data_IF_149577223507
#
_entry.id   IF_149577223507
#
_cell.length_a   1.000
_cell.length_b   1.000
_cell.length_c   1.000
_cell.angle_alpha   90.00
_cell.angle_beta   90.00
_cell.angle_gamma   90.00
#
_symmetry.space_group_name_H-M   'P 1'
#
loop_
_entity.id
_entity.type
_entity.pdbx_description
1 polymer ?
#
# COMPACT_ATOMS: atom_id res chain seq x y z
N UNK A 1 -1.86 15.16 0.23
CA UNK A 1 -2.09 14.62 1.46
C UNK A 1 -3.15 13.46 2.15
N UNK A 2 -2.98 12.84 3.14
CA UNK A 2 -3.92 11.94 3.23
C UNK A 2 -5.14 12.17 3.80
N UNK A 3 -5.98 11.55 3.32
CA UNK A 3 -7.90 11.92 3.83
C UNK A 3 -8.58 10.86 4.50
N UNK A 4 -9.35 11.30 5.12
CA UNK A 4 -10.32 10.53 5.93
C UNK A 4 -11.21 9.89 5.18
N UNK A 5 -11.39 8.77 5.78
CA UNK A 5 -13.00 8.44 4.73
C UNK A 5 -14.29 8.95 5.21
N UNK A 6 -14.30 9.47 6.23
CA UNK A 6 -15.42 10.77 6.36
C UNK A 6 -15.55 12.61 5.45
N UNK A 7 -14.37 12.17 4.63
CA UNK A 7 -14.25 13.57 3.15
C UNK A 7 -15.12 13.18 1.77
N UNK A 8 -15.23 12.26 1.76
CA UNK A 8 -15.90 11.52 0.47
C UNK A 8 -16.07 11.82 -0.55
N UNK A 9 -14.35 12.65 -0.84
CA UNK A 9 -13.63 12.62 -1.88
C UNK A 9 -12.66 11.82 -2.33
N UNK A 10 -12.22 11.32 -3.42
CA UNK A 10 -11.20 10.18 -3.99
C UNK A 10 -9.70 10.86 -2.69
N UNK A 11 -9.15 9.99 -2.43
CA UNK A 11 -7.56 10.40 -2.02
C UNK A 11 -6.74 11.21 -2.50
N UNK A 12 -7.08 11.14 -3.88
CA UNK A 12 -5.98 11.88 -5.10
C UNK A 12 -5.24 10.49 -5.29
N UNK A 13 -4.10 11.40 -6.30
CA UNK A 13 -3.03 10.15 -6.45
C UNK A 13 -1.75 10.70 -5.75
N UNK A 14 -0.78 9.52 -5.40
CA UNK A 14 0.58 9.57 -5.45
C UNK A 14 1.11 9.75 -6.24
N UNK A 15 1.80 11.12 -6.47
CA UNK A 15 2.71 11.31 -7.64
C UNK A 15 4.25 10.73 -7.62
N UNK A 16 4.68 10.44 -8.49
CA UNK A 16 5.97 9.99 -8.60
C UNK A 16 7.02 11.30 -8.37
N UNK A 17 8.25 10.98 -7.76
CA UNK A 17 9.40 11.76 -7.11
C UNK A 17 9.69 12.93 -8.41
N UNK A 18 9.92 12.21 -9.65
CA UNK A 18 9.83 13.40 -10.78
C UNK A 18 8.61 13.91 -11.87
N UNK A 19 7.83 14.03 -10.80
CA UNK A 19 5.98 14.44 -11.20
C UNK A 19 6.65 16.16 -11.15
N UNK A 20 6.01 16.76 -12.69
CA UNK A 20 5.85 18.23 -12.49
C UNK A 20 4.26 18.31 -12.48
N UNK A 21 3.86 19.93 -12.61
CA UNK A 21 2.59 20.16 -12.83
C UNK A 21 2.04 20.23 -14.87
N UNK A 22 3.08 19.92 -15.44
CA UNK A 22 3.12 19.74 -16.76
C UNK A 22 2.96 18.35 -16.87
N UNK A 23 4.09 17.31 -16.43
CA UNK A 23 4.62 15.86 -16.30
C UNK A 23 4.30 15.55 -15.38
N UNK A 24 2.83 14.56 -14.77
CA UNK A 24 2.46 14.30 -14.11
C UNK A 24 3.06 12.54 -14.26
N UNK A 25 3.70 12.18 -13.28
CA UNK A 25 4.52 10.80 -12.88
C UNK A 25 3.97 10.30 -12.01
N UNK A 26 4.06 8.95 -11.77
CA UNK A 26 3.46 7.76 -11.03
C UNK A 26 4.77 7.27 -10.26
N UNK A 27 4.40 6.07 -8.99
CA UNK A 27 5.21 5.31 -8.81
C UNK A 27 5.11 4.44 -9.43
N UNK A 28 6.40 3.66 -9.62
CA UNK A 28 6.34 3.02 -11.47
C UNK A 28 7.95 2.02 -11.01
N UNK A 29 7.01 0.42 -11.05
CA UNK A 29 8.13 -0.18 -10.78
C UNK A 29 8.81 -1.52 -12.04
N UNK A 30 9.96 -1.67 -12.12
CA UNK A 30 10.01 -3.03 -13.07
C UNK A 30 10.35 -4.03 -12.86
N UNK A 31 10.03 -4.98 -13.11
CA UNK A 31 10.94 -6.61 -12.49
C UNK A 31 12.17 -6.93 -13.78
N UNK A 32 13.19 -7.05 -13.34
CA UNK A 32 13.98 -7.47 -13.55
C UNK A 32 14.21 -9.21 -13.69
N UNK A 33 14.74 -9.19 -14.56
CA UNK A 33 14.83 -10.89 -14.96
C UNK A 33 13.41 -11.75 -15.01
N UNK A 34 12.28 -11.03 -15.17
CA UNK A 34 11.01 -11.71 -15.09
C UNK A 34 10.62 -11.66 -16.43
N UNK A 35 10.05 -12.88 -16.83
CA UNK A 35 9.20 -12.96 -18.00
C UNK A 35 8.00 -13.62 -18.30
N UNK A 36 6.98 -13.65 -17.97
CA UNK A 36 5.93 -14.31 -18.34
C UNK A 36 4.68 -13.30 -17.19
N UNK A 37 3.71 -13.95 -16.85
CA UNK A 37 2.55 -13.24 -15.68
C UNK A 37 3.20 -13.08 -14.11
N UNK A 38 3.18 -12.12 -13.34
CA UNK A 38 3.33 -11.54 -12.06
C UNK A 38 2.17 -11.23 -11.33
N UNK A 39 1.73 -11.94 -10.08
CA UNK A 39 1.38 -10.50 -8.79
C UNK A 39 1.99 -9.96 -8.36
N UNK A 40 1.43 -8.56 -8.00
CA UNK A 40 1.94 -7.93 -7.06
C UNK A 40 1.02 -7.15 -6.55
N UNK A 41 1.64 -7.03 -4.91
CA UNK A 41 0.81 -6.81 -4.02
C UNK A 41 1.56 -5.79 -3.49
N UNK A 42 0.53 -4.31 -3.54
CA UNK A 42 1.73 -3.08 -2.79
C UNK A 42 0.35 -2.95 -1.79
N UNK A 43 0.92 -2.62 0.00
CA UNK A 43 0.75 -2.51 0.78
C UNK A 43 1.63 -1.59 2.00
N UNK A 44 0.93 -0.54 2.57
CA UNK A 44 1.30 0.10 3.30
C UNK A 44 2.17 -0.29 4.79
N UNK A 45 3.49 0.37 4.59
CA UNK A 45 4.11 -0.38 5.66
C UNK A 45 4.62 0.68 6.84
N UNK A 46 5.18 0.48 8.14
CA UNK A 46 5.82 1.74 8.86
C UNK A 46 7.20 1.99 8.43
N UNK A 47 7.62 3.12 8.83
CA UNK A 47 9.25 3.88 8.50
C UNK A 47 10.42 3.02 8.71
N UNK A 48 9.72 2.44 10.47
CA UNK A 48 10.54 1.78 11.50
C UNK A 48 11.42 0.13 11.04
N UNK A 49 12.71 0.35 11.64
CA UNK A 49 13.24 -1.15 10.85
C UNK A 49 13.17 -2.22 12.19
N UNK A 50 12.66 -3.86 12.01
CA UNK A 50 12.10 -3.84 10.63
C UNK A 50 10.65 -3.32 10.32
N UNK A 51 10.09 -3.34 9.20
CA UNK A 51 8.98 -2.82 8.42
C UNK A 51 7.71 -3.35 9.18
N UNK A 52 6.50 -2.83 9.60
CA UNK A 52 5.17 -3.04 10.16
C UNK A 52 4.16 -3.10 9.73
N UNK A 53 3.11 -3.72 9.40
CA UNK A 53 1.69 -3.44 9.02
C UNK A 53 1.45 -1.46 8.71
N UNK A 54 1.30 -1.32 8.28
CA UNK A 54 0.70 0.14 8.96
C UNK A 54 -0.46 0.47 8.96
N UNK A 55 -1.34 1.26 10.23
CA UNK A 55 -2.92 1.38 9.90
C UNK A 55 -3.74 1.74 8.97
N UNK A 56 -2.83 2.52 8.27
CA UNK A 56 -3.95 3.25 7.13
C UNK A 56 -3.82 1.96 6.06
N UNK A 57 -4.72 2.64 5.08
CA UNK A 57 -5.67 1.77 3.96
C UNK A 57 -4.60 2.66 2.63
N UNK A 58 -4.45 1.60 1.38
CA UNK A 58 -4.28 2.15 -0.02
C UNK A 58 -5.63 2.00 -0.52
N UNK A 59 -5.99 3.22 -1.03
CA UNK A 59 -7.29 3.63 -2.01
C UNK A 59 -7.08 3.61 -3.41
N UNK A 60 -8.37 3.85 -3.97
CA UNK A 60 -8.11 3.79 -5.48
C UNK A 60 -8.28 2.60 -6.35
N UNK A 61 -7.57 2.58 -7.66
CA UNK A 61 -8.70 1.91 -8.56
C UNK A 61 -7.64 0.70 -8.34
N UNK A 62 -8.56 -1.05 -8.03
CA UNK A 62 -7.51 -1.75 -7.78
C UNK A 62 -6.98 -2.11 -6.54
N UNK A 63 -7.99 -1.34 -5.47
CA UNK A 63 -7.20 -1.72 -4.44
C UNK A 63 -8.43 -2.02 -3.37
N UNK A 64 -8.52 -2.89 -2.36
CA UNK A 64 -9.53 -3.75 -1.69
C UNK A 64 -8.75 -3.69 -0.53
N UNK A 65 -9.42 -3.72 0.59
CA UNK A 65 -9.49 -3.98 1.73
C UNK A 65 -7.64 -3.47 2.16
N UNK A 66 -7.75 -2.18 1.48
CA UNK A 66 -6.28 -1.12 2.15
C UNK A 66 -5.07 -1.79 1.42
N UNK A 67 -5.18 -2.65 0.68
CA UNK A 67 -3.97 -3.21 -0.27
C UNK A 67 -4.36 -2.67 -1.52
N UNK A 68 -3.23 -2.75 -2.66
CA UNK A 68 -3.66 -2.99 -4.25
C UNK A 68 -3.19 -3.90 -4.75
N UNK A 69 -3.98 -4.88 -5.37
CA UNK A 69 -3.67 -6.06 -6.07
C UNK A 69 -3.33 -5.75 -7.24
N UNK A 70 -2.29 -6.01 -8.15
CA UNK A 70 -2.23 -5.82 -9.79
C UNK A 70 -2.08 -7.33 -10.54
N UNK A 71 -2.31 -8.32 -11.66
CA UNK A 71 -2.08 -9.35 -12.44
C UNK A 71 -1.65 -8.47 -13.45
N UNK A 72 -0.38 -8.70 -13.70
CA UNK A 72 0.51 -8.55 -15.07
C UNK A 72 0.83 -9.71 -15.94
N UNK A 73 0.35 -9.42 -16.88
CA UNK A 73 -0.06 -10.55 -17.84
C UNK A 73 2.07 -10.92 -18.52
N UNK A 74 2.22 -9.77 -18.47
CA UNK A 74 3.97 -9.84 -18.97
C UNK A 74 4.58 -8.43 -18.23
N UNK A 75 5.59 -9.29 -17.21
CA UNK A 75 6.60 -8.06 -16.74
C UNK A 75 7.58 -7.87 -17.22
N UNK A 76 7.63 -7.52 -18.67
CA UNK A 76 8.77 -7.13 -19.01
C UNK A 76 8.65 -5.45 -18.91
N UNK A 77 7.70 -4.96 -19.21
CA UNK A 77 7.06 -3.71 -19.41
C UNK A 77 6.68 -3.05 -17.76
N UNK A 78 7.67 -1.52 -17.92
CA UNK A 78 7.49 -1.04 -16.80
C UNK A 78 6.07 -0.92 -16.12
N UNK A 79 5.71 -0.97 -14.65
CA UNK A 79 4.41 -1.22 -14.17
C UNK A 79 3.85 0.19 -13.48
N UNK A 80 3.07 1.09 -13.59
CA UNK A 80 2.79 2.06 -13.02
C UNK A 80 1.70 2.07 -12.34
N UNK A 81 1.68 2.91 -11.16
CA UNK A 81 0.13 3.04 -10.19
C UNK A 81 -0.02 4.05 -10.00
N UNK A 82 -0.65 4.91 -11.44
CA UNK A 82 -1.55 6.48 -11.39
C UNK A 82 -2.28 6.90 -10.18
N UNK A 83 -3.11 4.98 -9.68
CA UNK A 83 -4.84 5.40 -9.23
C UNK A 83 -4.44 5.01 -6.80
N UNK A 84 -3.23 5.41 -6.63
CA UNK A 84 -3.07 5.02 -5.25
C UNK A 84 -3.15 6.41 -4.57
N UNK A 85 -3.88 6.11 -3.70
CA UNK A 85 -4.46 6.91 -2.80
C UNK A 85 -4.21 6.61 -1.30
N UNK A 86 -3.74 7.79 -0.22
CA UNK A 86 -3.49 6.80 0.75
C UNK A 86 -5.45 7.32 1.57
N UNK A 87 -5.52 6.32 2.35
CA UNK A 87 -6.72 7.01 3.62
C UNK A 87 -6.56 7.05 4.81
N UNK A 88 -6.10 7.72 5.48
CA UNK A 88 -5.82 7.67 6.98
C UNK A 88 -7.15 6.75 7.95
N UNK A 89 -6.75 6.57 8.88
CA UNK A 89 -7.45 6.11 9.85
C UNK A 89 -7.52 6.76 10.93
N UNK A 90 -8.58 7.15 11.75
CA UNK A 90 -8.66 7.83 13.35
C UNK A 90 -7.84 7.47 14.17
N UNK A 91 -7.41 7.44 15.18
CA UNK A 91 -6.71 7.49 16.29
C UNK A 91 -7.61 5.87 16.75
N UNK A 92 -8.64 6.42 17.18
CA UNK A 92 -9.52 4.88 17.68
C UNK A 92 -9.99 3.81 17.04
N UNK A 93 -9.44 3.99 15.77
CA UNK A 93 -9.64 2.96 14.70
C UNK A 93 -8.34 2.42 14.17
N UNK A 94 -7.07 2.27 14.74
CA UNK A 94 -5.96 1.96 14.99
C UNK A 94 -6.00 0.45 15.16
N UNK A 95 -6.25 0.11 16.21
CA UNK A 95 -6.56 -1.47 16.85
C UNK A 95 -7.39 -1.92 15.86
N UNK A 96 -8.11 -1.82 15.22
CA UNK A 96 -9.04 -2.48 14.77
C UNK A 96 -8.55 -2.64 12.63
N UNK A 97 -7.96 -1.93 12.66
CA UNK A 97 -7.17 -1.54 11.40
C UNK A 97 -5.74 -2.32 11.26
N UNK A 98 -5.30 -2.52 12.46
CA UNK A 98 -4.11 -3.27 12.58
C UNK A 98 -5.20 -4.95 12.56
N UNK A 99 -5.50 -5.14 13.45
CA UNK A 99 -6.43 -6.51 13.69
C UNK A 99 -6.77 -6.65 12.12
N UNK A 100 -7.40 -5.94 11.45
CA UNK A 100 -8.01 -6.59 10.01
C UNK A 100 -7.32 -6.93 9.11
N UNK A 101 -5.51 -5.98 9.34
CA UNK A 101 -4.99 -6.49 8.03
C UNK A 101 -4.02 -7.52 8.59
N UNK A 102 -3.77 -8.56 9.97
CA UNK A 102 -3.24 -9.55 10.22
C UNK A 102 -4.29 -10.93 10.07
N UNK A 103 -5.61 -10.68 10.18
CA UNK A 103 -6.72 -11.27 9.32
C UNK A 103 -6.40 -11.89 8.25
N UNK A 104 -5.94 -10.64 7.59
CA UNK A 104 -5.91 -10.66 6.07
C UNK A 104 -4.99 -11.44 5.58
N UNK A 105 -3.91 -11.90 6.77
CA UNK A 105 -2.11 -12.13 6.38
C UNK A 105 -1.22 -11.20 5.89
N UNK A 106 -1.40 -9.91 6.16
CA UNK A 106 -0.53 -8.70 5.32
C UNK A 106 0.00 -8.21 6.06
N UNK A 107 1.10 -8.95 6.78
CA UNK A 107 2.26 -8.70 6.93
C UNK A 107 3.88 -9.51 6.05
N UNK A 108 4.27 -8.27 5.24
CA UNK A 108 5.03 -8.62 4.47
C UNK A 108 6.52 -8.90 4.47
N UNK A 109 6.92 -9.09 6.29
CA UNK A 109 7.71 -8.92 6.72
C UNK A 109 8.05 -10.22 7.64
N UNK A 110 6.90 -10.26 8.29
CA UNK A 110 6.41 -11.47 9.14
C UNK A 110 6.68 -10.84 10.45
N UNK A 111 6.70 -9.38 10.83
CA UNK A 111 6.98 -8.86 12.37
C UNK A 111 6.21 -8.79 12.91
N UNK A 112 4.52 -9.26 13.29
CA UNK A 112 3.94 -9.39 14.56
C UNK A 112 4.07 -10.48 15.18
N UNK A 113 4.81 -11.59 14.70
CA UNK A 113 4.63 -12.74 15.84
C UNK A 113 5.93 -12.59 16.54
N UNK A 114 7.17 -11.39 15.98
CA UNK A 114 8.24 -11.50 16.58
C UNK A 114 8.38 -10.38 17.73
N UNK A 115 7.11 -9.62 18.10
CA UNK A 115 6.75 -8.73 19.33
C UNK A 115 5.84 -9.36 20.24
N UNK A 116 5.45 -10.75 20.18
CA UNK A 116 4.68 -11.08 20.73
C UNK A 116 4.93 -10.99 22.66
N UNK A 117 6.20 -11.38 22.92
CA UNK A 117 6.82 -11.40 23.81
C UNK A 117 7.12 -10.03 24.79
N UNK A 118 6.69 -9.15 23.79
CA UNK A 118 6.96 -8.24 24.28
C UNK A 118 5.74 -7.05 24.78
N UNK A 119 4.75 -7.52 25.07
CA UNK A 119 3.21 -7.20 25.85
C UNK A 119 2.87 -7.91 26.63
N UNK A 120 3.27 -7.41 27.76
CA UNK A 120 3.15 -7.57 29.52
C UNK A 120 3.68 -6.56 30.35
#
# INVERSE_FOLDING_TARGET
RFRYECEGRSAGSILGENSSPENRTYPTIRLLNCSGPAMILVSLVTKDDPPRPHPHSLVGKGCIHGICKINVPDCRAPISFPNLGIQCVKRKEITQALAQRLRLGIDPFHTYNRHKGKMD
#
